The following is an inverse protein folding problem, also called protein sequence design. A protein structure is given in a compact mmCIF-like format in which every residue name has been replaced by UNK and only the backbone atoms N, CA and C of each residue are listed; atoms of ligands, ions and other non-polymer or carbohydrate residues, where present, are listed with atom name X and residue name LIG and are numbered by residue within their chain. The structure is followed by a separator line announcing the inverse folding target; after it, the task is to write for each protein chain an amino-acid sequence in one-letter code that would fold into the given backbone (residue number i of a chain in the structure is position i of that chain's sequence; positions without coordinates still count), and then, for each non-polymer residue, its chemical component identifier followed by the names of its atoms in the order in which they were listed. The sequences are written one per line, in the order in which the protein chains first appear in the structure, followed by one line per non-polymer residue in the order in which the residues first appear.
data_IF_290823304432
#
_entry.id   IF_290823304432
#
_cell.length_a   1.000
_cell.length_b   1.000
_cell.length_c   1.000
_cell.angle_alpha   90.00
_cell.angle_beta   90.00
_cell.angle_gamma   90.00
#
_symmetry.space_group_name_H-M   'P 1'
#
loop_
_entity.id
_entity.type
_entity.pdbx_description
1 polymer ?
#
# COMPACT_ATOMS: atom_id res chain seq x y z
N UNK A 1 -28.32 -3.68 -8.21
CA UNK A 1 -28.74 -2.01 -8.13
C UNK A 1 -29.59 -1.85 -8.73
N UNK A 2 -30.35 -0.52 -8.18
CA UNK A 2 -31.36 -0.22 -9.12
C UNK A 2 -30.77 1.25 -10.00
N UNK A 3 -31.13 1.70 -10.87
CA UNK A 3 -30.66 2.72 -12.17
C UNK A 3 -30.51 3.91 -11.54
N UNK A 4 -30.77 4.47 -9.86
CA UNK A 4 -30.04 5.66 -9.88
C UNK A 4 -29.33 5.43 -8.46
N UNK A 5 -29.08 4.05 -7.94
CA UNK A 5 -28.40 3.83 -6.78
C UNK A 5 -26.78 3.86 -7.86
N UNK A 6 -26.81 3.07 -9.12
CA UNK A 6 -26.02 2.80 -9.87
C UNK A 6 -24.86 4.19 -10.89
N UNK A 7 -26.00 5.26 -11.05
CA UNK A 7 -25.80 6.26 -11.83
C UNK A 7 -25.04 7.30 -10.72
N UNK A 8 -25.47 7.11 -9.43
CA UNK A 8 -24.34 7.34 -8.03
C UNK A 8 -23.45 7.46 -8.24
N UNK A 9 -23.03 5.68 -7.74
CA UNK A 9 -22.19 5.40 -8.34
C UNK A 9 -21.33 5.32 -9.06
N UNK A 10 -21.49 5.38 -10.36
CA UNK A 10 -20.40 6.34 -11.12
C UNK A 10 -19.79 7.13 -10.74
N UNK A 11 -21.12 8.46 -10.84
CA UNK A 11 -21.09 10.04 -10.26
C UNK A 11 -20.04 10.00 -9.27
N UNK A 12 -19.85 9.13 -7.87
CA UNK A 12 -19.10 9.46 -7.21
C UNK A 12 -17.54 8.30 -7.42
N UNK A 13 -17.47 7.50 -8.10
CA UNK A 13 -16.16 7.06 -8.76
C UNK A 13 -15.76 7.93 -9.64
N UNK A 14 -16.57 8.61 -10.56
CA UNK A 14 -15.67 9.13 -11.51
C UNK A 14 -15.13 10.41 -10.93
N UNK A 15 -15.92 11.41 -10.10
CA UNK A 15 -15.31 12.31 -9.48
C UNK A 15 -14.18 11.98 -8.55
N UNK A 16 -13.94 11.02 -7.54
CA UNK A 16 -13.14 10.03 -7.15
C UNK A 16 -11.42 10.13 -8.25
N UNK A 17 -12.19 9.63 -8.96
CA UNK A 17 -10.81 9.29 -9.84
C UNK A 17 -10.41 10.91 -11.05
N UNK A 18 -10.98 11.73 -11.12
CA UNK A 18 -10.88 12.70 -11.81
C UNK A 18 -9.39 13.65 -10.76
N UNK A 19 -9.98 13.78 -9.19
CA UNK A 19 -9.60 14.22 -8.24
C UNK A 19 -8.28 13.33 -7.90
N UNK A 20 -8.19 12.10 -7.78
CA UNK A 20 -7.10 11.46 -8.09
C UNK A 20 -5.65 11.68 -9.50
N UNK A 21 -6.48 11.65 -10.30
CA UNK A 21 -5.77 12.27 -11.44
C UNK A 21 -5.46 13.47 -11.74
N UNK A 22 -5.78 14.57 -10.97
CA UNK A 22 -5.24 16.10 -10.91
C UNK A 22 -4.44 15.95 -9.57
N UNK A 23 -4.52 15.34 -8.62
CA UNK A 23 -3.65 15.21 -7.98
C UNK A 23 -2.05 15.16 -8.70
N UNK A 24 -2.54 13.50 -9.23
CA UNK A 24 -1.04 13.13 -9.47
C UNK A 24 -0.85 13.93 -10.49
N UNK A 25 -1.20 14.68 -11.31
CA UNK A 25 -0.56 15.69 -12.57
C UNK A 25 0.11 17.25 -11.60
N UNK A 26 -0.56 17.33 -10.76
CA UNK A 26 -0.46 18.52 -9.65
C UNK A 26 1.36 17.99 -8.75
N UNK A 27 1.35 16.89 -8.40
CA UNK A 27 2.49 16.20 -7.44
C UNK A 27 3.57 16.21 -9.21
N UNK A 28 3.19 15.55 -9.96
CA UNK A 28 4.45 15.81 -11.18
C UNK A 28 4.61 17.28 -11.84
N UNK A 29 3.40 18.10 -12.09
CA UNK A 29 3.95 19.34 -12.61
C UNK A 29 5.10 20.20 -11.15
N UNK A 30 4.84 19.96 -9.87
CA UNK A 30 5.42 20.80 -8.45
C UNK A 30 6.68 19.96 -8.05
N UNK A 31 6.53 18.53 -8.36
CA UNK A 31 7.87 18.10 -7.36
C UNK A 31 8.39 16.80 -8.68
N UNK A 32 8.54 16.81 -9.98
CA UNK A 32 8.59 15.92 -10.83
C UNK A 32 8.49 14.60 -10.83
N UNK A 33 8.61 14.01 -12.09
CA UNK A 33 7.89 12.46 -12.29
C UNK A 33 8.33 11.68 -11.30
N UNK A 34 9.84 11.45 -10.80
CA UNK A 34 9.62 10.71 -10.00
C UNK A 34 9.02 10.82 -8.57
N UNK A 35 8.37 11.75 -8.17
CA UNK A 35 7.66 11.85 -7.34
C UNK A 35 6.23 12.15 -6.92
N UNK A 36 6.00 11.91 -8.62
CA UNK A 36 4.62 11.56 -8.58
C UNK A 36 4.04 10.08 -7.53
N UNK A 37 4.25 8.96 -7.13
CA UNK A 37 4.33 8.35 -6.46
C UNK A 37 3.46 8.77 -4.45
N UNK A 38 4.68 10.07 -4.28
CA UNK A 38 4.09 10.15 -3.10
C UNK A 38 2.47 10.85 -3.21
N UNK A 39 2.25 11.63 -4.45
CA UNK A 39 1.11 11.77 -4.53
C UNK A 39 -0.06 10.65 -4.54
N UNK A 40 0.16 9.52 -5.44
CA UNK A 40 -1.00 8.61 -5.14
C UNK A 40 -0.87 7.86 -3.51
N UNK A 41 -0.02 8.03 -3.37
CA UNK A 41 -0.14 7.22 -1.84
C UNK A 41 -0.47 7.95 -0.87
N UNK A 42 -0.64 9.84 -1.24
CA UNK A 42 -0.91 10.73 -0.02
C UNK A 42 -2.70 10.44 -0.33
N UNK A 43 -2.95 10.20 -1.95
CA UNK A 43 -4.27 10.03 -2.07
C UNK A 43 -5.77 8.83 -1.38
N UNK A 44 -4.54 7.54 -1.39
CA UNK A 44 -4.95 6.65 -1.17
C UNK A 44 -5.25 6.96 0.63
N UNK A 45 -4.28 7.54 0.83
CA UNK A 45 -4.11 7.87 2.51
C UNK A 45 -5.43 8.96 2.79
N UNK A 46 -5.31 10.27 1.93
CA UNK A 46 -6.63 10.63 2.84
C UNK A 46 -7.89 10.02 2.65
N UNK A 47 -8.42 9.26 1.28
CA UNK A 47 -9.41 8.33 1.27
C UNK A 47 -9.60 7.20 2.46
N UNK A 48 -8.63 7.03 3.34
CA UNK A 48 -8.39 5.84 4.14
C UNK A 48 -8.85 6.33 5.29
N UNK A 49 -8.86 7.63 5.54
CA UNK A 49 -8.95 8.90 6.67
C UNK A 49 -10.16 9.33 6.60
N UNK A 50 -10.64 9.08 5.72
CA UNK A 50 -12.41 9.91 5.28
C UNK A 50 -13.00 9.35 6.55
N UNK A 51 -13.02 8.39 7.16
CA UNK A 51 -13.87 7.61 8.58
C UNK A 51 -13.25 7.97 9.84
N UNK A 52 -12.58 8.74 9.67
CA UNK A 52 -11.62 9.43 11.00
C UNK A 52 -11.90 11.11 11.07
N UNK A 53 -12.03 11.54 12.38
CA UNK A 53 -11.91 13.12 12.43
C UNK A 53 -10.79 13.40 13.56
N UNK A 54 -9.95 14.29 11.78
CA UNK A 54 -8.62 14.58 12.93
C UNK A 54 -8.35 15.83 13.26
N UNK A 55 -9.28 16.00 12.89
CA UNK A 55 -9.81 17.89 13.49
C UNK A 55 -10.13 18.07 14.87
N UNK A 56 -10.30 17.07 15.35
CA UNK A 56 -10.27 17.37 17.17
C UNK A 56 -9.25 17.77 17.74
N UNK A 57 -8.19 17.27 17.24
CA UNK A 57 -6.76 17.87 17.69
C UNK A 57 -5.61 17.94 16.40
N UNK A 58 -5.69 18.31 15.55
CA UNK A 58 -5.61 19.19 14.03
C UNK A 58 -3.89 19.20 14.07
N UNK A 59 -3.42 20.32 14.87
CA UNK A 59 -1.88 19.96 15.23
C UNK A 59 -1.22 19.20 15.51
N UNK A 60 -1.87 18.02 16.26
CA UNK A 60 -0.99 17.08 16.83
C UNK A 60 -1.05 16.14 15.54
N UNK A 61 -2.31 16.17 14.92
CA UNK A 61 -2.72 14.66 14.00
C UNK A 61 -1.34 15.43 12.96
N UNK A 62 -1.17 16.32 12.33
CA UNK A 62 -0.97 17.42 11.42
C UNK A 62 0.83 16.46 11.54
N UNK A 63 1.42 17.03 12.78
CA UNK A 63 2.76 16.63 13.41
C UNK A 63 3.23 14.98 13.18
N UNK A 64 1.75 14.16 13.50
CA UNK A 64 1.95 12.75 13.38
C UNK A 64 2.38 12.19 12.02
N UNK A 65 1.13 12.65 10.77
CA UNK A 65 1.21 12.40 9.71
C UNK A 65 2.49 12.85 9.17
N UNK A 66 3.01 14.29 9.37
CA UNK A 66 4.02 15.30 9.05
C UNK A 66 5.46 14.24 9.05
N UNK A 67 5.55 14.04 10.47
CA UNK A 67 6.60 13.03 11.24
C UNK A 67 6.58 11.26 10.56
N UNK A 68 5.32 10.96 10.30
CA UNK A 68 5.25 9.42 9.65
C UNK A 68 5.30 9.52 8.00
N UNK A 69 4.99 10.76 7.65
CA UNK A 69 5.36 10.76 5.82
C UNK A 69 7.05 11.44 5.62
N UNK A 70 8.06 11.84 6.68
CA UNK A 70 9.10 12.44 6.79
C UNK A 70 10.21 10.95 7.04
N UNK A 71 9.37 10.31 8.43
CA UNK A 71 10.16 9.43 8.70
C UNK A 71 10.31 7.98 7.50
N UNK A 72 9.22 8.08 6.73
CA UNK A 72 9.08 7.10 5.66
C UNK A 72 10.18 7.63 4.04
N UNK A 73 10.34 8.69 3.57
CA UNK A 73 11.10 9.34 3.18
C UNK A 73 12.92 9.52 3.63
N UNK A 74 13.30 9.28 4.52
CA UNK A 74 14.37 9.29 4.94
C UNK A 74 14.62 7.89 5.20
N UNK A 75 13.59 7.43 5.65
CA UNK A 75 14.13 5.48 5.86
C UNK A 75 14.62 4.80 4.59
N UNK A 76 13.53 4.84 3.47
CA UNK A 76 13.91 4.33 2.32
C UNK A 76 14.76 5.32 1.47
N UNK A 77 15.27 6.22 1.84
CA UNK A 77 16.23 6.99 0.90
C UNK A 77 18.15 6.22 1.44
N UNK A 78 17.80 6.10 2.76
CA UNK A 78 19.43 5.10 3.83
C UNK A 78 19.38 3.89 3.41
N UNK A 79 18.20 3.22 3.43
CA UNK A 79 17.44 1.77 2.99
C UNK A 79 18.32 1.54 1.76
N UNK A 80 17.59 2.80 0.65
CA UNK A 80 18.14 2.44 -0.83
C UNK A 80 19.32 2.43 -1.31
N UNK A 81 20.31 3.22 -0.51
CA UNK A 81 21.62 3.53 -0.76
C UNK A 81 22.29 2.72 0.16
N UNK A 82 22.33 1.96 0.84
CA UNK A 82 22.96 0.73 1.41
C UNK A 82 21.91 -0.37 1.99
N UNK A 83 22.44 -1.24 1.05
CA UNK A 83 21.57 -2.59 1.24
C UNK A 83 21.96 -3.02 2.65
N UNK A 84 22.70 -3.27 3.30
CA UNK A 84 23.10 -4.10 4.76
C UNK A 84 22.73 -3.46 5.58
N UNK A 85 22.39 -2.20 5.48
CA UNK A 85 21.50 -1.14 6.39
C UNK A 85 20.68 -1.20 5.96
N UNK A 86 19.47 -1.35 4.94
CA UNK A 86 18.62 -1.34 4.19
C UNK A 86 17.37 -2.53 4.52
N UNK A 87 18.24 -3.46 4.86
CA UNK A 87 17.72 -4.50 5.64
C UNK A 87 17.07 -4.59 7.10
N UNK A 88 17.64 -3.70 7.81
CA UNK A 88 17.41 -3.70 9.44
C UNK A 88 16.29 -2.32 9.20
N UNK A 89 16.55 -1.16 8.24
CA UNK A 89 15.49 -0.13 8.28
C UNK A 89 14.47 -1.20 7.62
N UNK A 90 14.00 -1.73 6.87
CA UNK A 90 13.11 -2.31 6.15
C UNK A 90 12.21 -2.78 7.14
N UNK A 91 13.07 -4.32 7.81
CA UNK A 91 12.63 -4.91 8.74
C UNK A 91 11.92 -3.79 9.79
N UNK A 92 12.55 -2.72 10.46
CA UNK A 92 12.15 -2.06 11.52
C UNK A 92 10.85 -1.06 11.08
N UNK A 93 11.20 -0.47 9.47
CA UNK A 93 9.66 0.20 9.11
C UNK A 93 8.48 -0.14 8.74
N UNK A 94 8.72 -1.56 8.39
CA UNK A 94 7.59 -2.10 7.76
C UNK A 94 7.02 -3.23 8.97
N UNK A 95 7.51 -3.54 9.92
CA UNK A 95 7.21 -4.20 11.77
C UNK A 95 6.43 -2.64 12.28
N UNK A 96 6.72 -1.81 12.29
CA UNK A 96 6.51 -0.35 12.86
C UNK A 96 5.03 -0.23 12.31
N UNK A 97 5.27 -0.20 11.09
CA UNK A 97 3.78 0.35 10.25
C UNK A 97 2.73 -1.23 10.21
N UNK A 98 3.53 -2.27 10.41
CA UNK A 98 2.20 -3.75 10.52
C UNK A 98 1.61 -3.67 12.12
N UNK A 99 2.45 -3.08 13.06
CA UNK A 99 1.87 -3.08 14.38
C UNK A 99 0.89 -1.97 14.51
N UNK A 100 1.67 -0.43 14.18
CA UNK A 100 0.60 0.66 14.14
C UNK A 100 -0.35 0.50 13.81
N UNK A 101 0.05 0.10 12.49
CA UNK A 101 -1.61 0.71 11.43
C UNK A 101 -2.57 -0.55 11.66
N UNK A 102 -1.98 -1.97 12.32
CA UNK A 102 -2.94 -2.98 11.95
C UNK A 102 -4.08 -2.87 13.43
N UNK A 103 -4.25 -1.32 13.75
CA UNK A 103 -5.24 -1.24 14.76
C UNK A 103 -6.87 -1.56 14.48
N UNK A 104 -7.70 -2.23 15.63
CA UNK A 104 -8.56 -2.76 15.32
C UNK A 104 -9.16 -3.87 14.44
N UNK A 105 -7.82 -4.75 13.91
CA UNK A 105 -7.64 -5.37 12.98
C UNK A 105 -7.80 -4.94 11.57
N UNK A 106 -7.96 -3.60 11.66
CA UNK A 106 -7.96 -3.05 10.00
C UNK A 106 -6.69 -2.93 9.64
N UNK A 107 -6.54 -3.16 8.22
CA UNK A 107 -5.41 -2.38 7.55
C UNK A 107 -5.28 -1.54 6.64
N UNK A 108 -6.41 -0.59 7.09
CA UNK A 108 -6.77 0.77 6.40
C UNK A 108 -5.34 1.66 6.14
N UNK A 109 -4.85 1.82 7.16
CA UNK A 109 -3.55 2.97 7.07
C UNK A 109 -2.35 1.95 6.71
N UNK A 110 -2.24 0.58 6.59
CA UNK A 110 -1.16 -0.46 6.39
C UNK A 110 -0.47 -0.39 4.79
N UNK A 111 -1.93 -0.25 4.12
CA UNK A 111 -1.68 0.17 2.67
C UNK A 111 -0.96 0.98 2.31
N UNK A 112 -1.60 2.72 2.64
CA UNK A 112 -0.74 3.91 2.12
C UNK A 112 0.93 3.65 2.59
N UNK A 113 0.87 3.56 3.75
CA UNK A 113 2.05 4.02 4.68
C UNK A 113 3.05 2.65 3.81
N UNK A 114 2.57 1.47 3.89
CA UNK A 114 3.45 0.71 3.36
C UNK A 114 3.48 0.67 2.24
N UNK A 115 2.88 0.80 0.91
CA UNK A 115 3.13 1.55 -0.45
C UNK A 115 3.65 2.35 -0.61
N UNK A 116 3.75 3.52 0.46
CA UNK A 116 4.88 4.71 0.24
C UNK A 116 6.17 4.43 0.25
N UNK A 117 6.05 3.70 1.87
CA UNK A 117 7.60 3.28 1.85
C UNK A 117 8.26 2.54 0.54
N UNK A 118 7.63 1.54 0.11
CA UNK A 118 7.78 0.38 -1.04
C UNK A 118 8.13 1.48 -2.20
N UNK A 119 7.55 2.14 -2.34
CA UNK A 119 7.06 2.85 -3.52
C UNK A 119 8.66 3.62 -3.66
N UNK A 120 8.79 4.21 -2.69
CA UNK A 120 9.84 5.64 -2.58
C UNK A 120 11.63 4.47 -2.17
N UNK A 121 11.44 3.34 -1.92
CA UNK A 121 12.46 2.42 -1.74
C UNK A 121 13.01 1.44 -3.08
N UNK A 122 12.02 1.66 -4.35
CA UNK A 122 12.11 0.86 -5.37
C UNK A 122 12.58 1.94 -6.61
N UNK A 123 12.01 3.50 -6.18
CA UNK A 123 12.53 4.55 -6.91
C UNK A 123 13.51 5.69 -6.11
N UNK A 124 14.46 5.07 -5.93
CA UNK A 124 15.59 5.73 -5.60
C UNK A 124 15.87 6.98 -6.15
N UNK A 125 15.83 8.36 -5.18
CA UNK A 125 16.17 9.46 -6.04
C UNK A 125 17.33 10.08 -5.20
N UNK A 126 18.16 10.81 -5.34
CA UNK A 126 19.46 11.64 -5.08
C UNK A 126 19.76 13.32 -5.24
N UNK A 127 20.05 13.85 -4.64
CA UNK A 127 20.21 15.62 -4.74
C UNK A 127 18.80 16.35 -4.54
N UNK A 128 19.49 17.57 -5.81
CA UNK A 128 17.72 18.07 -5.74
C UNK A 128 16.15 17.34 -5.89
N UNK A 129 16.80 16.45 -6.10
CA UNK A 129 14.94 15.79 -6.72
C UNK A 129 14.85 14.94 -5.27
N UNK A 130 15.67 14.72 -4.60
CA UNK A 130 15.36 14.19 -2.92
C UNK A 130 14.76 14.96 -2.10
N UNK A 131 15.20 16.53 -2.33
CA UNK A 131 14.94 17.31 -1.74
C UNK A 131 13.30 17.90 -2.09
N UNK A 132 12.86 17.93 -3.49
CA UNK A 132 11.66 17.56 -3.89
C UNK A 132 10.74 16.83 -3.33
N UNK A 133 10.97 15.47 -3.22
CA UNK A 133 10.57 14.35 -2.31
C UNK A 133 10.23 14.69 -0.74
N UNK A 134 11.39 15.39 -0.63
CA UNK A 134 10.89 15.92 0.91
C UNK A 134 9.69 17.06 0.88
N UNK A 135 9.65 17.63 0.30
CA UNK A 135 8.77 19.04 0.00
C UNK A 135 7.41 18.14 -0.38
N UNK A 136 7.46 17.57 -0.91
CA UNK A 136 6.34 16.51 -1.76
C UNK A 136 5.66 15.97 -0.61
N UNK A 137 6.64 15.27 0.11
CA UNK A 137 6.19 14.40 1.62
C UNK A 137 5.49 15.57 2.51
N UNK A 138 5.55 16.47 2.68
CA UNK A 138 5.15 17.88 3.33
C UNK A 138 3.93 18.13 2.79
N UNK A 139 3.84 18.39 1.30
CA UNK A 139 3.15 18.42 1.19
C UNK A 139 1.72 17.93 0.84
N UNK A 140 2.33 16.72 1.16
CA UNK A 140 1.19 15.68 1.49
C UNK A 140 0.59 15.80 2.68
N UNK A 141 1.30 15.80 3.55
CA UNK A 141 0.75 15.91 5.01
C UNK A 141 -0.26 16.80 5.14
N UNK A 142 0.07 18.24 4.46
CA UNK A 142 -0.81 19.23 4.78
C UNK A 142 -2.16 19.10 3.40
N UNK A 143 -2.27 18.49 2.67
CA UNK A 143 -3.17 18.47 1.56
C UNK A 143 -4.49 16.71 2.73
N UNK A 144 -3.46 16.31 2.92
CA UNK A 144 -4.32 14.86 4.04
C UNK A 144 -4.91 16.08 5.00
N UNK A 145 -4.34 16.98 5.93
CA UNK A 145 -5.37 18.06 6.83
C UNK A 145 -6.11 19.10 6.11
N UNK A 146 -6.47 19.39 5.29
CA UNK A 146 -7.02 20.21 4.84
C UNK A 146 -8.20 19.43 3.79
N UNK A 147 -8.27 18.29 3.54
CA UNK A 147 -8.98 17.73 3.03
C UNK A 147 -9.71 16.80 4.57
N UNK A 148 -8.99 16.59 5.25
CA UNK A 148 -9.78 16.51 7.12
C UNK A 148 -10.77 17.25 7.35
N UNK A 149 -10.13 18.70 6.99
CA UNK A 149 -11.26 19.98 7.25
C UNK A 149 -12.09 20.06 6.56
N UNK A 150 -12.29 19.61 5.28
CA UNK A 150 -13.07 19.76 4.02
C UNK A 150 -14.06 18.66 4.22
N UNK A 151 -13.97 17.79 4.71
CA UNK A 151 -14.98 16.62 5.44
C UNK A 151 -15.18 16.23 6.17
N UNK A 152 -14.78 17.12 7.38
CA UNK A 152 -15.75 16.64 8.90
C UNK A 152 -16.33 17.95 8.95
N UNK A 153 -15.54 19.40 8.07
CA UNK A 153 -16.70 20.70 8.26
C UNK A 153 -18.67 20.15 8.18
N UNK A 154 -18.78 19.46 7.28
CA UNK A 154 -19.77 19.20 6.68
C UNK A 154 -20.65 18.06 7.56
N UNK A 155 -20.11 17.25 8.07
CA UNK A 155 -20.67 15.90 9.43
C UNK A 155 -20.99 16.80 10.87
N UNK A 156 -22.36 16.47 10.68
CA UNK A 156 -22.76 17.11 12.19
C UNK A 156 -22.72 16.17 12.88
N UNK A 157 -21.40 15.45 13.97
CA UNK A 157 -21.13 15.18 15.10
C UNK A 157 -21.62 13.79 15.55
N UNK A 158 -21.93 13.04 14.69
CA UNK A 158 -22.98 11.80 14.64
C UNK A 158 -21.55 10.88 14.12
N UNK A 159 -19.94 10.46 14.93
CA UNK A 159 -19.07 9.58 14.79
C UNK A 159 -18.91 9.41 16.30
N UNK A 160 -18.99 7.57 16.58
CA UNK A 160 -18.18 7.33 17.35
C UNK A 160 -17.17 7.07 17.33
N UNK A 161 -16.08 6.89 18.00
CA UNK A 161 -15.16 6.17 18.82
C UNK A 161 -13.61 5.98 18.85
N UNK A 162 -13.06 6.48 17.21
CA UNK A 162 -11.27 6.95 17.51
C UNK A 162 -11.03 7.87 16.33
N UNK A 163 -10.37 8.71 17.26
CA UNK A 163 -9.91 10.27 17.05
C UNK A 163 -8.33 9.65 16.81
N UNK A 164 -7.77 8.85 16.72
CA UNK A 164 -6.37 8.31 16.76
C UNK A 164 -6.14 8.35 15.34
N UNK A 165 -4.46 8.56 14.72
CA UNK A 165 -3.77 8.31 13.81
C UNK A 165 -3.39 6.52 13.70
N UNK A 166 -2.80 6.59 15.34
CA UNK A 166 -1.53 5.35 16.16
C UNK A 166 -2.96 5.00 16.99
N UNK A 167 -3.07 3.72 16.92
CA UNK A 167 -4.22 3.01 17.59
C UNK A 167 -3.62 2.35 18.98
N UNK A 168 -3.83 3.00 19.97
CA UNK A 168 -3.68 2.85 21.17
C UNK A 168 -4.96 2.58 22.08
N UNK A 169 -5.96 1.44 21.97
CA UNK A 169 -7.35 1.10 22.40
C UNK A 169 -6.80 0.80 23.96
N UNK A 170 -7.73 1.66 25.23
CA UNK A 170 -7.92 0.91 26.29
C UNK A 170 -9.08 -0.17 26.50
N UNK A 171 -9.39 0.15 25.75
CA UNK A 171 -10.91 -1.13 25.47
C UNK A 171 -10.75 -1.95 24.59
N UNK A 172 -9.83 -2.43 24.16
CA UNK A 172 -9.16 -3.83 23.32
C UNK A 172 -9.67 -5.02 24.23
N UNK A 173 -9.74 -6.12 24.01
CA UNK A 173 -10.57 -7.27 24.44
C UNK A 173 -8.56 -7.60 24.97
N UNK A 174 -8.33 -8.13 26.31
CA UNK A 174 -7.68 -8.18 27.02
C UNK A 174 -7.19 -9.83 26.63
N UNK A 175 -7.53 -10.51 26.03
CA UNK A 175 -7.43 -11.66 25.61
C UNK A 175 -6.27 -12.18 25.11
N UNK A 176 -6.06 -11.10 23.58
CA UNK A 176 -4.98 -11.17 22.82
C UNK A 176 -3.56 -10.66 22.81
N UNK A 177 -3.79 -9.95 24.73
CA UNK A 177 -2.57 -9.23 24.92
C UNK A 177 -1.58 -10.01 25.89
N UNK A 178 0.06 -10.60 25.69
CA UNK A 178 0.11 -11.06 26.84
C UNK A 178 1.54 -9.78 27.16
N UNK A 179 1.76 -9.82 28.32
CA UNK A 179 2.65 -9.14 29.19
C UNK A 179 3.85 -10.02 28.74
N UNK A 180 4.88 -8.98 28.98
CA UNK A 180 6.56 -9.39 28.51
C UNK A 180 7.46 -8.26 29.69
N UNK A 181 8.02 -8.52 30.36
CA UNK A 181 9.53 -7.79 30.82
C UNK A 181 10.25 -7.85 29.84
N UNK A 182 10.41 -6.26 29.43
CA UNK A 182 11.37 -5.94 28.55
C UNK A 182 12.19 -4.86 28.95
N UNK A 183 13.66 -4.59 28.99
CA UNK A 183 14.34 -3.71 30.28
C UNK A 183 13.13 -3.11 31.54
N UNK A 184 13.50 -3.90 32.28
CA UNK A 184 12.33 -4.16 33.40
C UNK A 184 11.87 -3.50 33.57
N UNK A 185 10.52 -3.14 32.72
CA UNK A 185 9.12 -2.65 32.39
C UNK A 185 8.54 -3.26 32.20
N UNK A 186 7.10 -3.48 32.73
CA UNK A 186 6.09 -4.55 32.08
C UNK A 186 5.17 -4.23 30.74
N UNK A 187 5.57 -4.73 29.40
CA UNK A 187 4.77 -4.19 28.57
C UNK A 187 3.62 -5.14 28.04
N UNK A 188 2.65 -4.87 27.35
CA UNK A 188 1.15 -5.19 27.32
C UNK A 188 1.61 -5.67 25.27
N UNK A 189 1.59 -6.28 25.15
CA UNK A 189 1.87 -6.61 23.37
C UNK A 189 0.75 -7.55 22.95
N UNK A 190 -0.07 -6.66 21.64
CA UNK A 190 -0.72 -7.88 20.43
C UNK A 190 -0.67 -9.19 19.88
N UNK A 191 -0.55 -9.91 20.64
CA UNK A 191 0.20 -10.96 20.11
C UNK A 191 -0.38 -10.89 18.06
N UNK A 192 -1.61 -11.05 17.72
CA UNK A 192 -1.90 -11.44 16.32
C UNK A 192 -0.86 -9.79 15.55
N UNK A 193 -0.90 -8.55 15.86
CA UNK A 193 -0.54 -7.35 15.22
C UNK A 193 1.34 -7.49 15.73
N UNK A 194 1.86 -8.36 16.55
CA UNK A 194 3.10 -8.65 16.32
C UNK A 194 3.70 -9.19 15.52
N UNK A 195 3.12 -10.40 15.24
CA UNK A 195 2.58 -11.80 14.61
C UNK A 195 3.12 -11.44 13.14
N UNK A 196 2.14 -10.59 12.79
CA UNK A 196 1.88 -9.67 11.36
C UNK A 196 3.23 -8.70 10.97
N UNK A 197 3.37 -8.10 12.08
CA UNK A 197 4.38 -7.19 11.86
C UNK A 197 5.71 -7.56 11.57
N UNK A 198 5.87 -8.90 12.67
CA UNK A 198 7.62 -9.50 11.99
C UNK A 198 7.48 -10.25 11.12
N UNK A 199 6.05 -10.48 10.61
CA UNK A 199 5.79 -11.40 9.41
C UNK A 199 6.20 -10.60 8.33
N UNK A 200 5.83 -9.63 8.06
CA UNK A 200 5.19 -8.77 7.09
C UNK A 200 7.04 -7.75 6.57
N UNK A 201 7.40 -7.37 7.88
CA UNK A 201 8.63 -6.58 8.14
C UNK A 201 9.87 -7.42 7.87
N UNK A 202 9.70 -8.77 8.24
CA UNK A 202 11.16 -10.08 7.90
C UNK A 202 10.77 -10.32 6.21
N UNK A 203 10.03 -10.39 5.67
CA UNK A 203 9.47 -10.90 4.77
C UNK A 203 9.89 -10.11 3.51
N UNK A 204 9.44 -9.33 3.82
CA UNK A 204 9.49 -8.00 2.93
C UNK A 204 10.86 -7.49 3.00
N UNK A 205 11.54 -7.23 3.89
CA UNK A 205 13.24 -6.84 4.02
C UNK A 205 13.63 -7.98 3.60
N UNK A 206 13.82 -9.28 3.54
CA UNK A 206 14.47 -10.29 3.27
C UNK A 206 14.38 -9.86 1.08
N UNK A 207 13.41 -9.77 1.07
CA UNK A 207 12.82 -9.88 -0.29
C UNK A 207 13.59 -8.83 -1.01
N UNK A 208 13.35 -7.20 -0.16
CA UNK A 208 13.90 -5.94 -0.77
C UNK A 208 15.70 -5.88 -0.62
N UNK A 209 16.06 -6.96 -0.07
CA UNK A 209 17.66 -7.43 0.31
C UNK A 209 18.17 -7.72 -1.09
N UNK A 210 17.74 -8.96 -1.38
CA UNK A 210 17.47 -10.21 -2.41
C UNK A 210 17.57 -9.14 -3.85
N UNK A 211 16.51 -7.91 -4.22
CA UNK A 211 16.15 -7.84 -5.13
C UNK A 211 16.96 -6.47 -5.37
N UNK A 212 17.07 -6.06 -4.39
CA UNK A 212 18.14 -4.71 -4.37
C UNK A 212 19.74 -5.24 -4.22
N UNK A 213 20.19 -5.72 -3.86
CA UNK A 213 20.98 -6.39 -3.84
C UNK A 213 21.90 -7.23 -5.21
N UNK A 214 20.79 -8.08 -5.63
CA UNK A 214 21.51 -8.45 -7.23
C UNK A 214 20.45 -7.99 -8.23
N UNK A 215 20.29 -6.62 -7.78
CA UNK A 215 19.86 -5.75 -9.03
C UNK A 215 18.89 -6.40 -10.01
N UNK A 216 18.01 -7.01 -9.08
CA UNK A 216 16.43 -8.03 -10.06
C UNK A 216 16.11 -6.48 -11.06
N UNK A 217 15.63 -6.66 -11.97
CA UNK A 217 14.59 -5.79 -13.02
C UNK A 217 13.41 -6.62 -12.48
N UNK A 218 12.85 -5.07 -12.26
CA UNK A 218 11.62 -5.40 -11.79
C UNK A 218 11.01 -5.96 -10.45
N UNK A 219 12.04 -6.42 -9.47
CA UNK A 219 11.99 -7.11 -8.10
C UNK A 219 11.08 -6.53 -7.88
N UNK A 220 10.92 -5.55 -8.02
CA UNK A 220 9.63 -4.72 -6.62
C UNK A 220 8.49 -5.55 -7.19
N UNK A 221 8.23 -5.87 -8.39
CA UNK A 221 6.99 -7.11 -7.72
C UNK A 221 6.70 -8.02 -7.24
N UNK A 222 7.79 -8.77 -6.81
CA UNK A 222 7.51 -9.50 -6.14
C UNK A 222 7.57 -8.84 -4.27
N UNK A 223 7.97 -7.73 -3.98
CA UNK A 223 7.82 -7.56 -3.20
C UNK A 223 6.64 -7.04 -2.59
N UNK A 224 6.15 -6.33 -3.81
CA UNK A 224 4.94 -5.63 -3.60
C UNK A 224 3.94 -7.12 -3.48
N UNK A 225 3.87 -7.83 -3.87
CA UNK A 225 3.18 -9.49 -4.07
C UNK A 225 2.97 -9.93 -2.67
N UNK A 226 4.21 -10.05 -2.10
CA UNK A 226 4.65 -10.58 -0.45
C UNK A 226 3.95 -9.48 -0.01
N UNK A 227 4.03 -8.13 0.31
CA UNK A 227 3.12 -6.72 0.93
C UNK A 227 1.93 -6.96 1.18
N UNK A 228 1.23 -7.17 -0.50
CA UNK A 228 0.16 -7.16 -0.68
C UNK A 228 -0.84 -9.13 -0.13
N UNK A 229 -0.25 -9.79 0.27
CA UNK A 229 -0.78 -11.46 0.44
C UNK A 229 -0.23 -11.60 1.88
N UNK A 230 0.48 -11.18 2.77
CA UNK A 230 0.87 -11.08 3.97
C UNK A 230 -0.96 -10.58 4.80
N UNK A 231 -0.86 -11.53 5.88
CA UNK A 231 -2.51 -11.03 6.18
C UNK A 231 -2.34 -11.55 7.74
N UNK A 232 -3.16 -10.64 8.37
CA UNK A 232 -2.91 -11.15 10.11
C UNK A 232 -3.44 -12.08 10.48
N UNK A 233 -4.35 -12.84 9.20
CA UNK A 233 -4.63 -14.40 9.60
C UNK A 233 -4.49 -15.11 8.55
N UNK A 234 -3.64 -16.07 8.58
CA UNK A 234 -3.38 -17.49 8.07
C UNK A 234 -4.43 -17.79 6.60
N UNK A 235 -5.65 -17.71 6.84
CA UNK A 235 -6.71 -18.43 6.05
C UNK A 235 -6.86 -17.26 4.90
N UNK A 236 -6.76 -15.90 5.31
CA UNK A 236 -7.15 -15.29 4.22
C UNK A 236 -5.63 -15.07 3.46
N UNK A 237 -4.82 -15.02 3.85
CA UNK A 237 -3.21 -15.18 2.84
C UNK A 237 -3.47 -16.35 2.00
N UNK A 238 -4.59 -17.86 1.63
CA UNK A 238 -4.37 -18.49 1.34
C UNK A 238 -5.54 -18.11 -0.35
N UNK A 239 -6.33 -17.43 0.23
CA UNK A 239 -7.36 -16.86 -0.38
C UNK A 239 -6.62 -16.03 -1.65
N UNK A 240 -6.58 -14.97 -0.60
CA UNK A 240 -5.76 -13.75 -1.54
C UNK A 240 -4.32 -14.08 -2.60
N UNK A 241 -3.30 -15.26 -2.27
CA UNK A 241 -2.56 -15.79 -2.96
C UNK A 241 -3.15 -16.67 -4.05
N UNK A 242 -4.28 -16.89 -4.04
CA UNK A 242 -5.24 -17.75 -5.25
C UNK A 242 -5.58 -16.77 -6.23
N UNK A 243 -6.11 -15.87 -5.89
CA UNK A 243 -6.58 -14.43 -6.57
C UNK A 243 -5.74 -13.84 -7.47
N UNK A 244 -4.24 -13.35 -6.25
CA UNK A 244 -3.26 -12.99 -6.84
C UNK A 244 -2.98 -13.13 -8.34
N UNK A 245 -2.80 -14.80 -8.18
CA UNK A 245 -1.92 -15.32 -9.51
C UNK A 245 -2.89 -15.56 -10.56
N UNK A 246 -4.14 -15.31 -9.90
CA UNK A 246 -5.75 -15.45 -11.37
C UNK A 246 -5.45 -14.16 -11.82
N UNK A 247 -5.47 -13.23 -11.17
CA UNK A 247 -5.57 -11.99 -11.56
C UNK A 247 -4.30 -11.48 -12.42
N UNK A 248 -3.26 -12.12 -11.81
CA UNK A 248 -1.98 -11.70 -12.86
C UNK A 248 -1.65 -12.28 -14.19
N UNK A 249 -2.45 -13.53 -14.10
CA UNK A 249 -2.31 -14.24 -15.40
C UNK A 249 -3.26 -13.62 -16.35
N UNK A 250 -4.53 -12.85 -15.81
CA UNK A 250 -6.11 -12.62 -16.76
C UNK A 250 -5.40 -11.02 -17.21
N UNK A 251 -4.68 -10.71 -16.14
CA UNK A 251 -4.47 -9.04 -16.78
C UNK A 251 -2.75 -9.25 -17.69
N UNK A 252 -2.22 -10.08 -17.14
CA UNK A 252 -1.24 -10.33 -18.37
C UNK A 252 -1.54 -10.88 -20.02
N UNK A 253 -2.01 -12.29 -19.82
CA UNK A 253 -2.90 -12.09 -21.35
C UNK A 253 -3.88 -10.96 -21.90
N UNK A 254 -4.51 -9.91 -21.20
CA UNK A 254 -5.38 -9.13 -21.33
C UNK A 254 -3.95 -7.89 -22.09
N UNK A 255 -3.28 -7.75 -21.51
CA UNK A 255 -2.20 -7.00 -22.44
C UNK A 255 -1.85 -7.38 -23.21
N UNK A 256 -1.17 -8.57 -23.57
CA UNK A 256 -0.45 -9.16 -24.60
C UNK A 256 -1.51 -9.20 -25.43
N UNK A 257 -2.88 -9.60 -25.78
CA UNK A 257 -3.89 -9.87 -26.70
C UNK A 257 -4.24 -8.04 -27.24
N UNK A 258 -4.32 -7.41 -26.17
CA UNK A 258 -4.43 -5.74 -26.61
C UNK A 258 -3.37 -5.12 -27.33
N UNK A 259 -2.23 -5.74 -26.80
CA UNK A 259 -1.15 -4.78 -27.67
C UNK A 259 -0.74 -5.53 -29.09
N UNK A 260 -1.07 -6.85 -29.48
CA UNK A 260 -1.33 -7.58 -30.71
C UNK A 260 -1.38 -6.40 -31.73
N UNK A 261 -3.06 -6.25 -31.33
CA UNK A 261 -3.96 -5.40 -32.39
C UNK A 261 -3.81 -4.00 -32.59
N UNK A 262 -3.69 -3.62 -31.20
CA UNK A 262 -3.28 -2.03 -30.72
C UNK A 262 -1.93 -1.85 -31.08
N UNK A 263 -1.37 -0.89 -31.56
CA UNK A 263 0.00 -0.68 -32.43
C UNK A 263 0.07 1.25 -31.90
N UNK A 264 -1.00 1.80 -32.37
CA UNK A 264 -1.01 3.45 -31.64
C UNK A 264 -0.73 2.86 -29.86
N UNK A 265 0.40 4.36 -29.69
CA UNK A 265 0.72 4.44 -28.62
C UNK A 265 -0.05 5.24 -27.62
N UNK A 266 -0.94 6.34 -28.19
CA UNK A 266 -1.99 6.71 -27.66
C UNK A 266 -3.06 5.85 -26.89
N UNK A 267 -3.20 5.22 -28.13
CA UNK A 267 -4.03 4.07 -27.67
C UNK A 267 -4.26 3.24 -26.46
N UNK A 268 -2.48 2.28 -26.12
CA UNK A 268 -1.77 2.16 -25.61
C UNK A 268 -2.02 2.78 -23.95
N UNK A 269 -1.78 3.57 -23.88
CA UNK A 269 -2.08 4.91 -22.72
C UNK A 269 -3.03 4.92 -22.27
N UNK A 270 -4.56 4.51 -23.31
CA UNK A 270 -6.06 4.87 -23.13
C UNK A 270 -6.19 3.38 -22.42
N UNK A 271 -5.85 2.55 -22.32
CA UNK A 271 -5.77 1.12 -21.93
C UNK A 271 -5.25 1.43 -20.05
N UNK A 272 -4.11 2.33 -20.25
CA UNK A 272 -3.82 2.34 -18.75
C UNK A 272 -4.73 2.81 -18.07
N UNK A 273 -5.08 4.37 -17.97
CA UNK A 273 -6.50 4.87 -18.14
C UNK A 273 -7.15 4.46 -17.86
N UNK A 274 -8.24 3.55 -18.50
CA UNK A 274 -9.59 2.85 -18.10
C UNK A 274 -9.20 1.87 -17.49
N UNK A 275 -8.46 1.02 -17.07
CA UNK A 275 -7.75 -0.04 -15.89
C UNK A 275 -7.73 0.77 -14.87
N UNK A 276 -6.55 1.52 -14.73
CA UNK A 276 -7.02 3.05 -13.32
C UNK A 276 -8.60 3.48 -13.11
N UNK A 277 -9.28 3.84 -14.08
CA UNK A 277 -10.45 4.12 -13.76
C UNK A 277 -11.43 2.87 -13.20
N UNK A 278 -11.49 1.56 -13.95
CA UNK A 278 -12.35 0.71 -13.72
C UNK A 278 -11.84 0.32 -12.07
N UNK A 279 -10.61 0.22 -11.77
CA UNK A 279 -9.75 -0.42 -10.44
C UNK A 279 -10.53 -0.03 -9.48
N UNK A 280 -10.85 1.25 -9.63
CA UNK A 280 -12.22 1.87 -8.37
C UNK A 280 -13.77 1.45 -8.02
N UNK A 281 -13.68 0.44 -9.22
CA UNK A 281 -15.16 -0.18 -9.29
C UNK A 281 -14.48 -1.74 -8.79
N UNK A 282 -13.84 -2.60 -8.66
CA UNK A 282 -13.73 -3.52 -8.67
C UNK A 282 -13.74 -3.62 -7.18
N UNK A 283 -14.65 -4.79 -6.78
CA UNK A 283 -14.85 -5.14 -5.50
C UNK A 283 -14.03 -6.29 -4.87
N UNK A 284 -14.05 -7.56 -5.93
CA UNK A 284 -13.32 -8.51 -5.34
C UNK A 284 -11.38 -8.48 -5.77
N UNK A 285 -10.98 -8.99 -4.78
CA UNK A 285 -9.27 -8.78 -4.87
C UNK A 285 -8.60 -9.34 -6.28
N UNK A 286 -9.38 -10.43 -6.72
CA UNK A 286 -8.67 -10.90 -8.56
C UNK A 286 -9.11 -9.51 -9.43
N UNK A 287 -10.11 -9.27 -9.24
CA UNK A 287 -10.69 -7.85 -10.18
C UNK A 287 -9.42 -6.57 -10.05
N UNK A 288 -9.97 -6.12 -8.48
CA UNK A 288 -8.54 -5.23 -8.33
C UNK A 288 -6.94 -5.80 -8.97
N UNK A 289 -6.84 -7.29 -8.76
CA UNK A 289 -5.08 -7.86 -9.44
C UNK A 289 -5.31 -7.68 -10.59
N UNK A 290 -6.12 -8.08 -11.74
CA UNK A 290 -6.37 -8.13 -12.92
C UNK A 290 -5.86 -6.38 -13.58
N UNK A 291 -6.90 -5.44 -12.94
CA UNK A 291 -6.76 -3.99 -13.07
C UNK A 291 -5.33 -3.14 -12.77
N UNK A 292 -4.69 -3.88 -11.73
CA UNK A 292 -3.54 -3.20 -11.39
C UNK A 292 -2.48 -4.55 -12.48
N UNK A 293 -2.41 -5.40 -12.34
CA UNK A 293 -1.43 -6.04 -13.93
C UNK A 293 -1.52 -4.85 -14.59
N UNK A 294 -2.54 -4.77 -15.19
CA UNK A 294 -2.64 -4.45 -16.60
C UNK A 294 -2.12 -2.78 -16.40
N UNK A 295 -2.46 -2.20 -15.61
CA UNK A 295 -1.87 -0.80 -14.90
C UNK A 295 0.23 -1.15 -15.00
N UNK A 296 0.60 -2.14 -14.05
CA UNK A 296 1.69 -2.34 -14.31
C UNK A 296 2.72 -2.72 -15.42
N UNK A 297 1.99 -3.47 -16.55
CA UNK A 297 2.47 -4.39 -17.27
C UNK A 297 2.68 -3.24 -18.52
N UNK A 298 1.55 -2.64 -19.16
CA UNK A 298 0.78 -1.69 -19.93
C UNK A 298 1.95 -0.36 -20.14
N UNK A 299 2.31 0.01 -19.34
CA UNK A 299 3.33 0.98 -19.26
C UNK A 299 4.42 0.27 -20.11
N UNK A 300 5.89 -0.33 -19.21
CA UNK A 300 6.72 -1.13 -19.76
C UNK A 300 6.78 -2.01 -20.87
N UNK A 301 5.48 -2.53 -21.25
CA UNK A 301 5.57 -2.95 -22.47
C UNK A 301 4.94 -2.17 -23.48
N UNK A 302 5.21 -0.99 -23.77
CA UNK A 302 5.10 0.16 -24.65
C UNK A 302 6.47 -0.01 -25.14
N UNK A 303 7.51 -0.30 -24.22
CA UNK A 303 9.03 -0.25 -25.10
C UNK A 303 10.30 -1.57 -24.90
N UNK A 304 9.33 -1.81 -24.04
CA UNK A 304 10.41 -3.55 -24.03
C UNK A 304 9.65 -4.64 -24.11
N UNK A 305 8.40 -4.41 -25.15
CA UNK A 305 7.42 -5.98 -25.58
C UNK A 305 6.33 -6.53 -24.35
N UNK A 306 5.64 -6.67 -24.81
CA UNK A 306 3.79 -7.15 -23.96
C UNK A 306 4.67 -8.62 -23.37
N UNK A 307 5.03 -9.43 -24.37
CA UNK A 307 4.94 -10.83 -23.66
C UNK A 307 6.63 -10.81 -22.53
N UNK A 308 7.09 -10.19 -22.73
CA UNK A 308 9.11 -10.09 -22.05
C UNK A 308 8.46 -9.76 -20.77
N UNK A 309 7.84 -8.59 -21.26
CA UNK A 309 7.51 -7.78 -19.30
C UNK A 309 6.19 -9.04 -18.23
N UNK A 310 5.16 -9.24 -19.57
CA UNK A 310 4.07 -10.29 -18.93
C UNK A 310 4.73 -11.48 -18.02
N UNK A 311 5.70 -11.91 -18.71
CA UNK A 311 6.58 -13.23 -18.70
C UNK A 311 7.35 -12.65 -17.20
N UNK A 312 7.88 -11.90 -17.10
CA UNK A 312 8.55 -11.42 -15.92
C UNK A 312 7.92 -11.18 -14.59
N UNK A 313 6.58 -10.24 -15.12
CA UNK A 313 5.30 -10.21 -14.09
C UNK A 313 5.13 -12.02 -13.47
N UNK A 314 4.78 -12.18 -13.90
CA UNK A 314 4.30 -13.84 -13.80
C UNK A 314 5.37 -14.38 -13.11
N UNK A 315 5.97 -14.54 -13.42
CA UNK A 315 7.55 -15.10 -12.38
C UNK A 315 7.73 -14.58 -11.01
N UNK A 316 8.10 -12.78 -11.02
CA UNK A 316 8.16 -12.69 -9.81
C UNK A 316 6.58 -12.43 -8.84
N UNK A 317 5.56 -12.54 -9.19
CA UNK A 317 3.94 -13.01 -8.51
C UNK A 317 4.32 -14.36 -8.04
N UNK A 318 4.74 -15.34 -9.18
CA UNK A 318 4.76 -16.97 -8.82
C UNK A 318 5.59 -16.67 -7.24
N UNK A 319 7.04 -16.49 -7.36
CA UNK A 319 7.88 -16.15 -6.54
C UNK A 319 7.31 -15.87 -5.14
N UNK A 320 6.91 -14.59 -5.15
CA UNK A 320 6.59 -13.59 -4.19
C UNK A 320 5.39 -14.25 -3.06
N UNK A 321 4.20 -15.23 -4.01
CA UNK A 321 3.29 -16.02 -3.99
C UNK A 321 3.87 -17.57 -3.03
N UNK A 322 5.07 -17.99 -3.51
CA UNK A 322 5.41 -18.66 -2.31
C UNK A 322 6.11 -18.83 -1.93
N UNK A 323 6.80 -17.96 -1.71
CA UNK A 323 7.65 -17.29 -0.31
C UNK A 323 6.73 -16.54 1.14
N UNK A 324 5.16 -15.45 0.67
CA UNK A 324 4.41 -15.68 1.43
C UNK A 324 3.54 -16.59 1.83
N UNK A 325 3.40 -17.43 1.05
CA UNK A 325 3.07 -18.75 1.37
C UNK A 325 3.75 -19.82 2.52
N UNK A 326 4.69 -19.71 2.54
CA UNK A 326 5.95 -20.28 3.32
C UNK A 326 6.15 -20.08 4.58
N UNK A 327 6.22 -18.52 4.13
CA UNK A 327 5.59 -17.97 5.65
C UNK A 327 5.03 -17.72 6.50
N UNK A 328 3.89 -17.31 5.99
CA UNK A 328 2.66 -17.82 6.51
C UNK A 328 2.05 -19.10 7.12
N UNK A 329 3.45 -19.98 6.61
CA UNK A 329 3.13 -21.61 7.50
C UNK A 329 3.38 -21.56 8.40
N UNK A 330 5.11 -20.83 8.39
CA UNK A 330 6.54 -21.22 9.21
C UNK A 330 6.10 -20.23 10.53
N UNK A 331 6.14 -19.05 9.91
CA UNK A 331 6.72 -17.91 11.08
C UNK A 331 5.32 -17.43 11.68
N UNK A 332 5.10 -17.82 12.90
CA UNK A 332 4.10 -17.15 14.00
C UNK A 332 2.56 -16.90 13.78
N UNK A 333 2.43 -18.36 12.65
CA UNK A 333 1.14 -18.42 12.36
C UNK A 333 -0.02 -18.03 13.77
N UNK A 334 -1.06 -16.86 12.88
CA UNK A 334 -2.43 -17.34 14.09
C UNK A 334 -3.51 -17.83 12.90
N UNK A 335 -4.46 -18.36 13.48
CA UNK A 335 -5.92 -18.01 12.59
C UNK A 335 -6.77 -18.01 13.37
N UNK A 336 -8.14 -17.75 12.66
CA UNK A 336 -9.23 -17.01 13.26
C UNK A 336 -10.03 -17.90 14.39
N UNK A 337 -9.60 -19.12 13.70
CA UNK A 337 -10.44 -20.39 14.85
C UNK A 337 -9.93 -20.32 16.06
N UNK A 338 -8.41 -20.05 16.43
CA UNK A 338 -8.12 -20.26 17.65
C UNK A 338 -8.83 -19.20 18.78
N UNK A 339 -8.86 -17.84 18.10
CA UNK A 339 -9.87 -16.76 18.80
C UNK A 339 -10.91 -17.07 18.96
N UNK A 340 -11.95 -17.87 18.47
CA UNK A 340 -13.47 -17.67 18.40
C UNK A 340 -13.79 -16.48 17.34
N UNK A 341 -13.51 -16.00 16.56
CA UNK A 341 -13.83 -14.77 15.79
C UNK A 341 -14.50 -15.51 14.03
N UNK A 342 -15.85 -15.54 14.54
CA UNK A 342 -16.28 -16.35 12.95
C UNK A 342 -16.78 -15.15 11.96
#
# INVERSE_FOLDING_TARGET
MDKASLKKNIISKTVLFLIIMILVVMFNLLFGEDNTLVGVTTVITILMLLGKDLTQNPVKNFLILLGINLALGISSFIAANNVWVGIIIDFSVLSLIGYYFSYAMTKGLILPYGLQYLFMLNSPVDGHIFVKRIYALIFGAIIIMISQFIVNAKKNNVFKKENSIIGFNKDEIDSVYKEYALFGKKVKIHTIRASYAIRVGLLTAITSFIALYFKLPEGRWMIYTIFSLTELYSENCKIRAWKRLQGTIIGSAVVIVAFMFIKNPALRGLIILIAGYLSSFASDYRDVMILATISAIAPLAITNGSVYIALKRIMYVIIGTILALLANRFILRKSQKEHGLQ
#
